data_IF_784273050509
#
_entry.id   IF_784273050509
#
_cell.length_a   1.000
_cell.length_b   1.000
_cell.length_c   1.000
_cell.angle_alpha   90.00
_cell.angle_beta   90.00
_cell.angle_gamma   90.00
#
_symmetry.space_group_name_H-M   'P 1'
#
loop_
_entity.id
_entity.type
_entity.pdbx_description
1 polymer ?
#
# COMPACT_ATOMS: atom_id res chain seq x y z
N UNK A 1 -13.66 -17.87 5.00
CA UNK A 1 -13.56 -16.67 4.63
C UNK A 1 -14.95 -16.03 4.98
N UNK A 2 -16.13 -16.24 4.44
CA UNK A 2 -17.06 -15.35 5.38
C UNK A 2 -17.96 -16.17 5.95
N UNK A 3 -17.57 -17.51 6.20
CA UNK A 3 -17.88 -17.53 7.99
C UNK A 3 -17.44 -17.40 8.60
N UNK A 4 -16.04 -16.66 8.55
CA UNK A 4 -15.36 -16.44 9.39
C UNK A 4 -15.35 -14.60 10.00
N UNK A 5 -15.82 -14.52 8.63
CA UNK A 5 -16.30 -12.61 9.12
C UNK A 5 -17.63 -12.66 9.36
N UNK A 6 -18.47 -13.58 9.67
CA UNK A 6 -19.93 -13.42 10.00
C UNK A 6 -19.19 -14.11 11.23
N UNK A 7 -18.64 -14.78 12.14
CA UNK A 7 -18.35 -14.93 13.32
C UNK A 7 -17.35 -14.26 13.65
N UNK A 8 -16.73 -13.27 13.18
CA UNK A 8 -16.21 -12.26 13.80
C UNK A 8 -16.74 -11.12 14.00
N UNK A 9 -17.51 -10.76 12.96
CA UNK A 9 -18.97 -9.92 12.74
C UNK A 9 -19.84 -9.64 14.50
N UNK A 10 -19.98 -11.10 14.58
CA UNK A 10 -21.32 -11.52 15.79
C UNK A 10 -19.82 -10.90 16.89
N UNK A 11 -18.97 -11.42 17.48
CA UNK A 11 -18.47 -11.29 18.35
C UNK A 11 -18.41 -9.80 18.54
N UNK A 12 -17.64 -9.11 17.55
CA UNK A 12 -17.66 -7.48 17.49
C UNK A 12 -18.91 -6.89 17.98
N UNK A 13 -20.50 -7.51 17.34
CA UNK A 13 -21.95 -7.18 17.86
C UNK A 13 -21.51 -7.42 19.60
N UNK A 14 -21.24 -8.52 20.04
CA UNK A 14 -21.53 -9.32 21.48
C UNK A 14 -20.73 -8.57 22.14
N UNK A 15 -19.78 -7.21 21.70
CA UNK A 15 -19.25 -6.42 23.25
C UNK A 15 -19.79 -5.00 23.22
N UNK A 16 -20.83 -4.81 22.56
CA UNK A 16 -21.70 -3.85 22.81
C UNK A 16 -21.81 -2.41 22.13
N UNK A 17 -20.47 -2.32 21.30
CA UNK A 17 -19.56 -1.66 21.07
C UNK A 17 -20.32 -0.36 19.75
N UNK A 18 -20.58 0.59 20.24
CA UNK A 18 -21.21 1.21 19.13
C UNK A 18 -21.06 1.45 17.65
N UNK A 19 -19.65 1.45 17.70
CA UNK A 19 -19.47 1.17 16.03
C UNK A 19 -17.49 1.04 15.87
N UNK A 20 -17.18 0.23 14.81
CA UNK A 20 -15.55 -0.41 15.41
C UNK A 20 -14.51 0.40 15.68
N UNK A 21 -14.44 1.59 15.64
CA UNK A 21 -13.62 2.30 16.29
C UNK A 21 -13.60 2.34 17.88
N UNK A 22 -14.82 2.16 18.16
CA UNK A 22 -14.82 2.10 19.51
C UNK A 22 -14.25 0.51 20.01
N UNK A 23 -14.72 -0.05 18.80
CA UNK A 23 -14.16 -1.41 19.45
C UNK A 23 -12.78 -1.77 20.04
N UNK A 24 -11.80 -0.71 18.65
CA UNK A 24 -10.71 -1.13 18.77
C UNK A 24 -9.96 -0.28 19.40
N UNK A 25 -10.35 1.03 20.35
CA UNK A 25 -9.77 2.16 20.75
C UNK A 25 -8.72 1.75 21.96
N UNK A 26 -9.18 0.70 22.55
CA UNK A 26 -7.61 0.30 23.62
C UNK A 26 -6.45 -0.29 23.08
N UNK A 27 -6.74 -0.71 21.72
CA UNK A 27 -5.65 -1.30 21.32
C UNK A 27 -4.48 -0.29 20.38
N UNK A 28 -3.02 -0.95 20.45
CA UNK A 28 -1.84 -0.14 20.12
C UNK A 28 -2.52 0.20 18.46
N UNK A 29 -2.01 1.37 17.73
CA UNK A 29 -2.09 1.96 16.48
C UNK A 29 -2.42 0.88 15.26
N UNK A 30 -1.01 0.37 15.28
CA UNK A 30 -0.75 -0.41 14.15
C UNK A 30 -1.99 -1.56 14.45
N UNK A 31 -2.03 -2.50 15.69
CA UNK A 31 -3.15 -3.20 15.45
C UNK A 31 -4.52 -2.56 15.66
N UNK A 32 -4.85 -1.19 15.70
CA UNK A 32 -6.19 -0.62 15.31
C UNK A 32 -6.36 -0.67 13.80
N UNK A 33 -5.03 -0.69 12.89
CA UNK A 33 -4.71 -0.32 11.37
C UNK A 33 -5.13 -1.77 10.96
N UNK A 34 -4.54 -2.83 11.80
CA UNK A 34 -4.38 -4.17 11.25
C UNK A 34 -6.03 -4.67 11.43
N UNK A 35 -6.94 -4.51 12.31
CA UNK A 35 -7.78 -4.98 12.59
C UNK A 35 -9.20 -3.95 11.55
N UNK A 36 -8.77 -2.87 11.24
CA UNK A 36 -9.26 -2.19 10.48
C UNK A 36 -9.30 -2.68 8.36
N UNK A 37 -8.13 -3.01 8.36
CA UNK A 37 -7.71 -3.50 7.02
C UNK A 37 -8.63 -4.87 7.06
N UNK A 38 -8.70 -5.69 7.98
CA UNK A 38 -9.08 -7.41 8.12
C UNK A 38 -10.76 -7.47 7.98
N UNK A 39 -10.90 -5.71 8.28
CA UNK A 39 -12.57 -5.96 7.39
C UNK A 39 -13.24 -5.94 5.87
N UNK A 40 -11.76 -5.55 5.16
CA UNK A 40 -11.69 -5.90 3.92
C UNK A 40 -11.24 -7.06 3.21
N UNK A 41 -12.26 -8.06 3.41
CA UNK A 41 -12.01 -9.41 3.37
C UNK A 41 -12.09 -9.65 1.72
N UNK A 42 -12.78 -9.11 1.21
CA UNK A 42 -13.47 -9.14 -0.23
C UNK A 42 -12.45 -9.52 -1.57
N UNK A 43 -11.00 -8.52 -0.79
CA UNK A 43 -9.94 -8.62 -1.81
C UNK A 43 -9.93 -7.09 -2.61
N UNK A 44 -9.26 -7.59 -3.73
CA UNK A 44 -9.29 -6.03 -4.78
C UNK A 44 -10.53 -6.54 -5.32
N UNK A 45 -11.08 -4.53 -5.10
CA UNK A 45 -12.54 -4.34 -5.22
C UNK A 45 -12.54 -4.23 -6.65
N UNK A 46 -11.61 -4.39 -7.89
CA UNK A 46 -11.92 -3.96 -9.16
C UNK A 46 -11.49 -5.54 -9.86
N UNK A 47 -10.63 -6.30 -9.15
CA UNK A 47 -10.58 -7.47 -9.90
C UNK A 47 -11.43 -8.62 -9.75
N UNK A 48 -11.82 -9.49 -10.58
CA UNK A 48 -12.82 -10.38 -11.20
C UNK A 48 -12.58 -11.08 -9.97
N UNK A 49 -11.15 -11.73 -9.60
CA UNK A 49 -10.89 -12.49 -8.47
C UNK A 49 -10.17 -12.14 -7.47
N UNK A 50 -10.72 -11.25 -6.90
CA UNK A 50 -9.46 -10.33 -6.27
C UNK A 50 -8.87 -11.20 -4.72
N UNK A 51 -10.15 -12.34 -4.56
CA UNK A 51 -9.58 -12.90 -3.11
C UNK A 51 -8.65 -14.25 -3.86
N UNK A 52 -8.62 -14.47 -5.18
CA UNK A 52 -7.77 -15.94 -5.37
C UNK A 52 -6.33 -15.82 -4.81
N UNK A 53 -5.79 -17.33 -4.55
CA UNK A 53 -4.69 -17.68 -3.86
C UNK A 53 -4.50 -18.94 -4.26
N UNK A 54 -3.63 -18.24 -5.69
CA UNK A 54 -2.85 -19.63 -6.05
C UNK A 54 -1.81 -20.06 -5.58
N UNK A 55 -1.83 -21.54 -5.38
CA UNK A 55 -0.71 -22.28 -4.78
C UNK A 55 -0.94 -22.68 -3.14
N UNK A 56 -1.59 -21.95 -2.43
CA UNK A 56 -2.44 -22.65 -1.24
C UNK A 56 -3.69 -23.75 -0.91
N UNK A 57 -3.83 -24.37 -0.14
CA UNK A 57 -4.92 -25.37 0.11
C UNK A 57 -5.31 -24.14 0.75
N UNK A 58 -6.83 -24.58 1.25
CA UNK A 58 -7.86 -24.30 2.40
C UNK A 58 -7.50 -23.71 3.65
N UNK A 59 -6.70 -25.22 4.14
CA UNK A 59 -5.69 -24.91 5.55
C UNK A 59 -4.82 -23.80 5.92
N UNK A 60 -4.16 -23.68 4.12
CA UNK A 60 -2.62 -22.79 3.97
C UNK A 60 -3.62 -21.21 4.56
N UNK A 61 -4.89 -21.41 3.81
CA UNK A 61 -5.85 -19.66 3.69
C UNK A 61 -5.93 -19.17 4.81
N UNK A 62 -6.71 -20.59 5.47
CA UNK A 62 -6.78 -20.27 7.11
C UNK A 62 -6.21 -20.20 8.01
N UNK A 63 -4.80 -20.86 7.94
CA UNK A 63 -4.04 -20.12 8.95
C UNK A 63 -2.91 -18.66 8.37
N UNK A 64 -3.06 -18.40 7.16
CA UNK A 64 -1.87 -17.46 6.96
C UNK A 64 -2.91 -16.05 6.00
N UNK A 65 -3.95 -16.35 5.36
CA UNK A 65 -4.69 -15.19 4.65
C UNK A 65 -4.99 -14.48 5.97
N UNK A 66 -5.52 -12.95 5.29
CA UNK A 66 -6.22 -11.73 5.91
C UNK A 66 -7.21 -11.96 6.77
N UNK A 67 -7.75 -13.39 7.01
CA UNK A 67 -9.05 -13.36 7.93
C UNK A 67 -8.36 -14.19 9.05
N UNK A 68 -7.16 -14.42 9.37
CA UNK A 68 -6.19 -15.41 10.52
C UNK A 68 -5.96 -14.50 11.76
N UNK A 69 -6.17 -14.81 12.56
CA UNK A 69 -6.01 -14.17 13.76
C UNK A 69 -4.33 -13.40 14.07
N UNK A 70 -3.57 -14.53 13.34
CA UNK A 70 -2.19 -13.96 13.34
C UNK A 70 -1.69 -15.52 12.63
N UNK A 71 -0.33 -14.96 11.98
CA UNK A 71 1.00 -15.36 11.47
C UNK A 71 1.98 -15.65 12.07
N UNK A 72 3.40 -16.94 11.67
CA UNK A 72 4.32 -16.39 12.30
C UNK A 72 5.74 -15.50 11.54
N UNK A 73 6.52 -15.00 11.35
CA UNK A 73 7.69 -15.23 11.04
C UNK A 73 8.75 -16.04 11.63
N UNK A 74 9.66 -16.96 10.42
CA UNK A 74 10.67 -17.67 10.63
C UNK A 74 12.04 -17.37 10.24
N UNK A 75 12.80 -18.13 10.57
CA UNK A 75 14.36 -17.52 9.90
C UNK A 75 14.82 -19.29 9.41
N UNK A 76 16.04 -18.22 8.71
CA UNK A 76 16.85 -19.44 8.32
C UNK A 76 17.84 -18.85 7.81
N UNK A 77 19.34 -19.33 8.20
CA UNK A 77 20.78 -18.93 8.13
C UNK A 77 20.87 -18.91 6.48
N UNK A 78 21.29 -17.99 6.11
CA UNK A 78 21.74 -17.55 4.20
C UNK A 78 23.11 -17.18 4.73
N UNK A 79 24.22 -18.19 3.88
CA UNK A 79 25.65 -18.34 3.60
C UNK A 79 26.04 -16.74 3.86
N UNK A 80 27.02 -16.04 4.35
CA UNK A 80 27.24 -14.60 4.45
C UNK A 80 27.60 -14.24 2.68
N UNK A 81 28.26 -15.20 1.98
CA UNK A 81 28.09 -14.55 0.83
C UNK A 81 26.62 -15.18 -0.36
N UNK A 82 26.45 -15.20 0.40
CA UNK A 82 24.63 -15.60 -0.97
C UNK A 82 23.94 -14.36 -0.24
N UNK A 83 23.95 -13.60 0.83
CA UNK A 83 23.05 -12.78 1.39
C UNK A 83 23.66 -11.31 0.49
N UNK A 84 22.19 -10.95 0.89
CA UNK A 84 22.35 -9.04 -0.12
C UNK A 84 21.54 -8.42 0.66
N UNK A 85 22.15 -7.51 0.64
CA UNK A 85 21.45 -6.04 1.86
C UNK A 85 21.93 -6.04 3.47
N UNK A 86 20.89 -5.64 4.11
CA UNK A 86 20.87 -5.12 5.22
C UNK A 86 20.88 -6.63 6.17
N UNK A 87 21.52 -6.42 7.50
CA UNK A 87 21.43 -7.88 8.69
C UNK A 87 20.38 -7.63 9.12
N UNK A 88 19.29 -8.32 8.60
CA UNK A 88 17.87 -8.32 9.37
C UNK A 88 17.96 -9.37 10.10
N UNK A 89 18.81 -10.32 10.56
CA UNK A 89 19.08 -10.92 11.90
C UNK A 89 19.20 -10.38 13.04
N UNK A 90 20.42 -9.00 12.73
CA UNK A 90 20.67 -8.46 13.89
C UNK A 90 19.75 -7.26 14.36
N UNK A 91 18.88 -6.30 13.17
CA UNK A 91 17.84 -5.45 13.69
C UNK A 91 16.64 -6.17 14.19
N UNK A 92 16.22 -7.58 14.22
CA UNK A 92 15.83 -8.32 14.60
C UNK A 92 15.87 -9.24 15.63
N UNK A 93 16.89 -9.13 16.50
CA UNK A 93 17.58 -9.83 17.65
C UNK A 93 18.00 -11.31 17.13
N UNK A 94 18.02 -12.11 15.88
CA UNK A 94 17.50 -13.04 15.85
C UNK A 94 19.04 -13.63 15.08
N UNK A 95 19.71 -14.49 16.60
CA UNK A 95 21.51 -14.75 16.11
C UNK A 95 21.48 -15.70 14.90
N UNK A 96 22.71 -16.09 14.16
CA UNK A 96 22.76 -16.94 13.28
C UNK A 96 23.95 -17.52 13.26
N UNK A 97 24.42 -18.64 12.97
CA UNK A 97 26.01 -19.30 13.33
C UNK A 97 26.67 -18.20 12.30
N UNK A 98 28.44 -18.52 12.38
CA UNK A 98 29.27 -18.02 11.85
C UNK A 98 29.42 -18.61 10.54
N UNK A 99 29.37 -17.62 10.01
CA UNK A 99 29.23 -17.37 8.06
C UNK A 99 28.03 -17.46 7.40
N UNK A 100 26.76 -17.36 8.24
CA UNK A 100 25.38 -16.96 8.13
C UNK A 100 24.97 -15.66 8.44
N UNK A 101 24.04 -15.27 8.21
CA UNK A 101 22.81 -13.95 8.56
C UNK A 101 21.33 -14.68 8.11
N UNK A 102 20.47 -13.95 9.41
CA UNK A 102 19.54 -14.69 9.62
C UNK A 102 18.55 -14.00 8.86
N UNK A 103 17.95 -14.81 8.07
CA UNK A 103 16.77 -14.46 7.13
C UNK A 103 15.30 -14.38 7.39
N UNK A 104 14.43 -13.60 7.67
CA UNK A 104 13.40 -13.95 7.93
C UNK A 104 12.26 -14.33 7.13
N UNK A 105 11.56 -14.95 6.99
CA UNK A 105 10.43 -15.66 5.92
C UNK A 105 9.16 -16.04 6.64
N UNK A 106 8.15 -15.62 6.05
CA UNK A 106 6.91 -16.08 6.04
C UNK A 106 6.75 -17.51 6.51
N UNK A 107 6.18 -17.90 7.69
CA UNK A 107 5.44 -19.31 8.18
C UNK A 107 5.38 -20.36 7.50
N UNK A 108 4.58 -20.21 5.70
CA UNK A 108 4.24 -20.58 4.68
C UNK A 108 5.17 -21.02 3.98
N UNK A 109 6.06 -19.69 3.55
CA UNK A 109 7.22 -19.54 2.71
C UNK A 109 8.28 -20.48 2.67
N UNK A 110 8.78 -20.84 4.71
CA UNK A 110 9.82 -21.75 5.21
C UNK A 110 9.10 -23.26 4.83
N UNK A 111 8.00 -23.56 4.71
CA UNK A 111 8.16 -24.98 3.41
C UNK A 111 8.33 -24.91 2.41
N UNK A 112 7.96 -24.01 1.49
CA UNK A 112 8.77 -23.41 0.20
C UNK A 112 10.55 -23.61 -0.02
N UNK A 113 11.06 -22.73 1.30
CA UNK A 113 12.62 -22.64 1.08
C UNK A 113 12.81 -23.91 1.81
N UNK A 114 12.37 -25.36 2.24
CA UNK A 114 12.79 -25.95 2.86
C UNK A 114 13.14 -26.62 1.66
N UNK A 115 11.95 -27.00 1.07
CA UNK A 115 12.19 -28.11 -0.29
C UNK A 115 12.92 -27.15 -1.46
N UNK A 116 13.00 -26.61 -1.60
CA UNK A 116 14.16 -25.94 -2.88
C UNK A 116 15.78 -25.76 -2.10
N UNK A 117 15.50 -25.20 -0.99
CA UNK A 117 17.08 -24.56 -0.24
C UNK A 117 17.10 -25.95 0.79
N UNK A 118 17.38 -27.43 0.56
CA UNK A 118 17.31 -27.99 1.88
C UNK A 118 18.54 -27.84 2.69
N UNK A 119 19.53 -27.23 2.06
CA UNK A 119 21.01 -26.87 2.86
C UNK A 119 21.00 -25.86 3.96
N UNK A 120 19.70 -24.74 3.33
CA UNK A 120 19.89 -23.44 4.60
C UNK A 120 19.40 -24.32 5.79
N UNK A 121 20.12 -24.25 7.01
CA UNK A 121 19.48 -24.43 8.65
C UNK A 121 18.30 -23.62 9.02
N UNK A 122 16.96 -23.67 9.40
CA UNK A 122 16.61 -23.24 10.05
C UNK A 122 16.62 -22.58 11.18
N UNK A 123 16.73 -21.07 11.89
CA UNK A 123 17.31 -20.80 12.98
C UNK A 123 15.85 -21.34 13.75
N UNK A 124 16.62 -21.14 14.97
CA UNK A 124 15.93 -20.66 16.15
C UNK A 124 15.42 -19.24 16.48
N UNK A 125 14.16 -18.83 16.55
CA UNK A 125 13.53 -17.71 16.47
C UNK A 125 11.97 -17.28 15.93
N UNK A 126 10.93 -17.09 16.48
CA UNK A 126 9.84 -16.63 15.60
C UNK A 126 9.53 -15.27 16.17
N UNK A 127 8.76 -14.59 15.97
CA UNK A 127 7.92 -13.47 15.50
C UNK A 127 6.60 -13.83 15.28
N UNK A 128 5.18 -13.47 16.41
CA UNK A 128 4.46 -13.21 15.97
C UNK A 128 3.78 -12.36 15.19
N UNK A 129 2.97 -12.48 14.16
CA UNK A 129 2.73 -11.68 12.95
C UNK A 129 1.27 -11.24 13.01
N UNK A 130 1.01 -10.19 12.95
CA UNK A 130 -0.31 -9.34 12.51
C UNK A 130 -0.69 -9.61 11.40
N UNK A 131 -1.54 -10.48 10.42
CA UNK A 131 -1.70 -10.18 9.08
C UNK A 131 -2.18 -9.15 8.54
N UNK A 132 -1.55 -8.09 7.87
CA UNK A 132 -2.28 -6.94 6.82
C UNK A 132 -2.70 -7.47 6.13
N UNK A 133 -3.71 -6.73 5.17
CA UNK A 133 -4.58 -7.08 3.68
C UNK A 133 -4.04 -7.23 2.75
N UNK A 134 -2.21 -6.96 2.83
CA UNK A 134 -1.44 -7.18 1.95
C UNK A 134 -0.95 -9.14 2.32
N UNK A 135 -1.58 -9.95 2.89
CA UNK A 135 -1.30 -10.93 3.18
C UNK A 135 0.40 -11.25 3.87
N UNK A 136 0.84 -10.98 3.01
CA UNK A 136 2.63 -11.13 3.12
C UNK A 136 3.36 -10.17 3.96
N UNK A 137 2.75 -8.65 4.18
CA UNK A 137 2.73 -7.95 4.96
C UNK A 137 2.44 -8.06 6.53
N UNK A 138 3.58 -8.00 7.61
CA UNK A 138 2.85 -8.94 8.95
C UNK A 138 3.21 -7.66 10.20
N UNK A 139 2.59 -6.81 10.65
CA UNK A 139 2.58 -6.52 11.71
C UNK A 139 3.88 -7.13 12.91
N UNK A 140 4.79 -6.83 13.47
CA UNK A 140 4.75 -7.66 14.60
C UNK A 140 5.39 -6.87 16.02
N UNK A 141 4.55 -7.17 16.89
CA UNK A 141 4.54 -5.98 17.94
C UNK A 141 5.52 -6.45 19.14
N UNK A 142 6.60 -7.61 18.53
CA UNK A 142 7.74 -7.78 19.61
C UNK A 142 9.42 -6.89 19.23
N UNK A 143 9.27 -6.72 18.09
CA UNK A 143 10.15 -5.38 17.22
C UNK A 143 9.13 -4.61 16.42
N UNK A 144 8.21 -4.14 17.29
CA UNK A 144 7.55 -2.91 16.96
C UNK A 144 7.54 -2.66 15.11
N UNK A 145 7.55 -3.20 14.54
CA UNK A 145 7.68 -3.16 13.08
C UNK A 145 6.92 -3.70 11.88
N UNK A 146 6.78 -3.38 10.73
CA UNK A 146 6.08 -4.37 9.43
C UNK A 146 7.26 -4.82 8.98
N UNK A 147 7.03 -6.38 8.65
CA UNK A 147 8.22 -7.03 7.70
C UNK A 147 6.93 -7.48 6.40
N UNK A 148 7.30 -7.05 5.75
CA UNK A 148 6.92 -7.20 4.16
C UNK A 148 7.85 -8.50 3.64
N UNK A 149 7.49 -9.60 3.58
CA UNK A 149 8.28 -10.88 3.11
C UNK A 149 7.84 -11.67 2.33
N UNK A 150 8.70 -12.23 1.08
CA UNK A 150 8.15 -12.63 0.08
C UNK A 150 7.47 -14.53 0.15
N UNK A 151 6.14 -14.21 -0.64
CA UNK A 151 5.15 -15.07 -0.75
C UNK A 151 4.92 -15.87 -2.12
N UNK A 152 5.57 -17.16 -2.36
CA UNK A 152 5.46 -17.30 -3.60
C UNK A 152 3.69 -18.35 -3.78
N UNK A 153 3.00 -17.65 -3.79
CA UNK A 153 1.64 -17.48 -3.93
C UNK A 153 1.36 -16.11 -4.94
N UNK A 154 0.11 -17.04 -5.82
CA UNK A 154 -0.26 -15.80 -6.76
C UNK A 154 -1.92 -15.00 -6.22
N UNK A 155 -1.19 -13.92 -5.65
CA UNK A 155 -2.87 -12.94 -5.15
C UNK A 155 -3.06 -12.35 -6.16
N UNK A 156 -4.33 -12.07 -6.74
CA UNK A 156 -4.72 -11.53 -7.64
C UNK A 156 -4.15 -11.92 -9.34
N UNK A 157 -3.27 -11.17 -9.61
CA UNK A 157 -2.42 -11.29 -11.12
C UNK A 157 -0.78 -11.68 -10.82
N UNK A 158 -0.63 -11.63 -9.66
CA UNK A 158 1.00 -11.77 -9.54
C UNK A 158 1.44 -12.55 -8.00
N UNK A 159 2.32 -13.24 -8.49
CA UNK A 159 3.26 -13.80 -7.58
C UNK A 159 3.49 -12.72 -6.29
N UNK A 160 3.51 -13.10 -5.34
CA UNK A 160 3.59 -12.00 -4.38
C UNK A 160 5.04 -12.50 -3.76
N UNK A 161 6.65 -12.50 -4.69
CA UNK A 161 7.43 -12.44 -4.32
C UNK A 161 8.13 -11.45 -4.34
N UNK A 162 9.46 -10.73 -4.03
CA UNK A 162 9.95 -9.71 -3.70
C UNK A 162 11.16 -9.43 -4.82
N UNK A 163 11.66 -8.39 -5.11
CA UNK A 163 12.85 -8.46 -6.08
C UNK A 163 13.74 -7.90 -5.09
N UNK A 164 15.37 -8.28 -5.36
CA UNK A 164 16.54 -8.03 -4.64
C UNK A 164 16.70 -6.19 -5.46
N UNK A 165 16.52 -5.62 -6.65
CA UNK A 165 15.86 -4.98 -6.77
C UNK A 165 14.62 -3.66 -5.32
N UNK A 166 13.87 -4.49 -5.07
CA UNK A 166 12.71 -3.67 -4.43
C UNK A 166 13.60 -3.57 -2.94
N UNK A 167 14.17 -4.57 -2.49
CA UNK A 167 14.62 -4.89 -1.45
C UNK A 167 16.25 -3.76 -0.96
N UNK A 168 16.69 -3.21 -1.86
CA UNK A 168 18.02 -2.71 -1.49
C UNK A 168 17.58 -0.74 -2.28
N UNK A 169 16.54 -0.78 -3.03
CA UNK A 169 15.65 0.63 -3.32
C UNK A 169 15.02 1.27 -2.43
N UNK A 170 14.40 0.19 -1.35
CA UNK A 170 13.84 0.79 -0.32
C UNK A 170 13.92 1.53 0.58
N UNK A 171 15.45 1.30 1.27
CA UNK A 171 16.27 2.18 2.41
C UNK A 171 16.69 3.70 1.51
N UNK A 172 17.15 3.35 0.34
CA UNK A 172 17.12 4.82 -0.57
C UNK A 172 16.74 5.40 -0.74
N UNK A 173 15.30 5.11 -1.19
CA UNK A 173 14.22 5.79 -1.49
C UNK A 173 13.30 6.43 -0.30
N UNK A 174 13.47 5.78 0.90
CA UNK A 174 13.52 6.13 1.92
C UNK A 174 13.37 7.27 2.84
N UNK A 175 14.84 7.67 2.59
CA UNK A 175 15.64 8.81 2.74
C UNK A 175 15.27 9.77 1.99
N UNK A 176 14.43 9.54 0.73
CA UNK A 176 14.58 10.87 0.04
C UNK A 176 13.00 11.47 -0.37
N UNK A 177 12.30 10.10 -0.13
CA UNK A 177 10.96 10.39 -0.70
C UNK A 177 10.17 11.28 0.79
N UNK A 178 10.44 11.56 1.77
CA UNK A 178 9.99 12.12 2.87
C UNK A 178 10.36 13.55 2.65
N UNK A 179 11.61 13.82 2.25
CA UNK A 179 11.91 15.39 2.02
C UNK A 179 11.09 15.92 0.44
N UNK A 180 10.83 15.29 -0.17
CA UNK A 180 10.07 15.81 -1.69
C UNK A 180 8.90 15.51 -1.09
N UNK A 181 8.03 15.00 -0.74
CA UNK A 181 6.59 14.86 0.15
C UNK A 181 6.15 16.48 1.13
N UNK A 182 7.32 16.53 1.29
CA UNK A 182 7.36 17.81 2.71
C UNK A 182 7.74 19.38 1.80
N UNK A 183 8.38 19.01 0.60
CA UNK A 183 8.36 19.92 -0.59
C UNK A 183 7.19 20.41 -1.29
N UNK A 184 6.66 19.20 -1.24
CA UNK A 184 5.46 18.83 -2.53
C UNK A 184 3.99 19.39 -1.89
N UNK A 185 3.79 18.68 -0.43
CA UNK A 185 2.48 18.79 0.42
C UNK A 185 2.71 19.59 1.73
N UNK A 186 3.75 19.99 2.35
CA UNK A 186 4.00 19.93 3.82
C UNK A 186 3.85 18.95 4.73
N UNK A 187 3.37 19.13 5.56
CA UNK A 187 3.43 18.61 7.05
C UNK A 187 1.70 17.55 6.83
N UNK A 188 1.20 17.65 5.82
CA UNK A 188 0.18 17.18 5.77
C UNK A 188 0.19 15.39 5.21
N UNK A 189 1.32 14.97 5.07
CA UNK A 189 1.70 13.75 4.40
C UNK A 189 2.95 13.18 4.75
N UNK A 190 2.74 11.91 5.03
CA UNK A 190 4.03 11.02 6.04
C UNK A 190 4.49 9.92 4.90
N UNK A 191 5.70 9.21 5.01
CA UNK A 191 5.87 7.82 4.58
C UNK A 191 6.41 7.23 5.68
N UNK A 192 6.11 5.93 5.47
CA UNK A 192 6.09 4.92 6.53
C UNK A 192 7.39 4.14 5.79
N UNK A 193 8.41 4.60 6.36
CA UNK A 193 9.45 4.00 5.45
C UNK A 193 9.97 2.84 5.79
N UNK A 194 10.61 2.01 4.80
CA UNK A 194 11.65 1.14 4.60
C UNK A 194 12.86 0.95 4.87
N UNK A 195 13.61 1.09 6.01
CA UNK A 195 14.84 1.72 6.17
C UNK A 195 15.56 0.70 6.33
N UNK A 196 15.28 -1.08 6.21
CA UNK A 196 15.95 -2.05 5.96
C UNK A 196 15.47 -2.92 5.13
N UNK A 197 16.20 -3.83 4.14
CA UNK A 197 15.46 -4.57 3.08
C UNK A 197 16.67 -5.49 2.91
N UNK A 198 16.57 -6.98 2.82
CA UNK A 198 17.66 -7.92 2.44
C UNK A 198 16.60 -9.27 1.61
N UNK A 199 17.73 -9.76 0.64
CA UNK A 199 17.52 -11.00 0.36
C UNK A 199 18.42 -11.93 -0.33
N UNK A 200 18.51 -13.15 -0.72
CA UNK A 200 19.67 -13.56 -1.37
C UNK A 200 20.37 -14.20 -2.68
N UNK A 201 21.58 -14.57 -2.93
CA UNK A 201 21.36 -14.44 -4.90
C UNK A 201 21.52 -16.17 -4.79
N UNK A 202 20.74 -17.44 -3.90
CA UNK A 202 19.90 -18.53 -4.32
C UNK A 202 18.81 -18.32 -4.88
N UNK A 203 18.94 -18.98 -5.56
CA UNK A 203 17.77 -19.14 -7.32
C UNK A 203 17.85 -17.92 -7.43
N UNK A 204 16.18 -17.31 -8.13
CA UNK A 204 16.38 -16.33 -8.60
C UNK A 204 16.82 -14.83 -7.89
N UNK A 205 16.80 -14.93 -6.14
CA UNK A 205 16.78 -14.12 -4.86
C UNK A 205 15.05 -14.21 -4.41
N UNK A 206 14.26 -14.08 -5.22
CA UNK A 206 13.24 -13.78 -4.71
C UNK A 206 12.17 -14.26 -3.71
N UNK A 207 12.51 -15.94 -3.26
CA UNK A 207 11.54 -16.65 -2.26
C UNK A 207 12.56 -16.34 -0.78
N UNK A 208 13.55 -15.63 -1.09
CA UNK A 208 14.05 -15.20 0.52
C UNK A 208 14.22 -13.68 0.41
N UNK A 209 13.68 -12.86 0.34
CA UNK A 209 13.55 -11.32 0.32
C UNK A 209 12.65 -10.78 1.13
N UNK A 210 13.37 -9.95 2.10
CA UNK A 210 12.39 -9.29 3.09
C UNK A 210 12.81 -7.63 3.03
N UNK A 211 12.05 -6.94 3.51
CA UNK A 211 11.51 -5.91 3.77
C UNK A 211 11.00 -5.38 5.16
N UNK A 212 12.45 -4.80 5.95
CA UNK A 212 11.45 -4.08 7.31
C UNK A 212 10.71 -2.81 6.89
N UNK A 213 9.77 -2.33 7.53
CA UNK A 213 8.96 -0.88 7.45
C UNK A 213 8.85 -0.38 9.05
N UNK A 214 8.88 0.87 8.88
CA UNK A 214 8.45 1.25 10.34
C UNK A 214 7.35 1.45 10.57
N UNK A 215 6.57 1.10 12.03
CA UNK A 215 5.69 1.12 12.64
C UNK A 215 4.83 2.60 12.41
N UNK A 216 3.71 2.81 12.37
CA UNK A 216 2.90 3.85 12.63
C UNK A 216 2.91 4.79 13.46
N UNK A 217 3.20 6.22 13.22
CA UNK A 217 3.29 7.52 14.02
C UNK A 217 1.71 7.00 15.17
N UNK A 218 2.53 6.99 16.36
CA UNK A 218 1.14 7.82 17.63
C UNK A 218 0.52 8.51 17.24
N UNK A 219 -0.57 8.28 17.09
CA UNK A 219 -1.86 9.26 16.83
C UNK A 219 -2.16 10.62 18.04
N UNK A 220 -2.54 11.80 17.65
CA UNK A 220 -2.83 13.07 18.61
C UNK A 220 -3.84 11.81 19.19
N UNK A 221 -4.18 12.73 20.71
CA UNK A 221 -5.92 12.64 21.26
C UNK A 221 -6.94 12.59 20.20
N UNK A 222 -7.72 12.38 19.74
CA UNK A 222 -9.10 12.38 18.94
C UNK A 222 -8.61 12.14 17.05
N UNK A 223 -7.62 11.82 17.01
CA UNK A 223 -7.25 10.72 16.12
C UNK A 223 -7.49 9.82 15.95
N UNK A 224 -7.84 9.51 14.20
CA UNK A 224 -7.32 7.97 14.07
C UNK A 224 -7.28 7.83 13.16
N UNK A 225 -6.44 6.91 12.74
CA UNK A 225 -5.48 6.42 11.52
C UNK A 225 -6.45 5.01 10.57
N UNK A 226 -6.74 5.42 9.78
CA UNK A 226 -7.76 4.49 9.23
C UNK A 226 -7.15 4.21 7.73
N UNK A 227 -7.01 2.82 7.16
CA UNK A 227 -6.38 2.68 6.36
C UNK A 227 -7.29 2.61 4.75
N UNK A 228 -7.20 3.45 4.02
CA UNK A 228 -7.93 3.65 2.69
C UNK A 228 -8.82 2.44 2.36
N UNK A 229 -8.45 1.41 1.91
CA UNK A 229 -9.27 -0.08 2.17
C UNK A 229 -10.68 -0.30 2.82
N UNK A 230 -10.35 0.17 3.78
CA UNK A 230 -11.36 0.07 4.93
C UNK A 230 -12.91 0.99 4.52
N UNK A 231 -12.54 1.93 3.76
CA UNK A 231 -13.39 3.11 3.80
C UNK A 231 -14.80 2.74 3.03
N UNK A 232 -14.50 2.00 2.15
CA UNK A 232 -15.89 1.18 1.22
C UNK A 232 -16.62 -0.01 2.42
N UNK A 233 -15.84 -0.38 3.16
CA UNK A 233 -15.97 -1.57 3.85
C UNK A 233 -17.60 -1.21 4.98
N UNK A 234 -18.70 -2.35 5.04
CA UNK A 234 -19.48 -1.58 6.06
C UNK A 234 -19.19 -1.79 7.37
N UNK A 235 -18.83 -0.90 8.59
CA UNK A 235 -18.90 -1.40 9.92
C UNK A 235 -20.05 -2.42 10.33
N UNK A 236 -19.42 -3.70 10.62
CA UNK A 236 -20.57 -4.52 11.31
C UNK A 236 -21.23 -4.40 12.29
N UNK A 237 -20.94 -3.66 13.18
CA UNK A 237 -21.50 -2.97 14.43
C UNK A 237 -22.86 -1.95 14.16
N UNK A 238 -22.01 -1.39 13.26
CA UNK A 238 -23.34 0.06 13.29
C UNK A 238 -23.92 -0.15 12.04
N UNK A 239 -23.44 -1.09 11.07
CA UNK A 239 -24.34 -1.43 9.61
C UNK A 239 -23.72 -0.06 9.04
N UNK A 240 -23.16 1.16 8.75
CA UNK A 240 -22.92 2.10 7.64
C UNK A 240 -21.63 1.82 7.10
N UNK A 241 -21.46 2.34 6.52
CA UNK A 241 -19.72 1.97 5.77
C UNK A 241 -18.63 2.92 6.48
N UNK A 242 -17.68 2.61 6.52
CA UNK A 242 -16.21 3.37 7.62
C UNK A 242 -16.65 4.77 6.81
N UNK A 243 -16.60 5.06 5.75
CA UNK A 243 -16.43 6.66 5.23
C UNK A 243 -17.82 7.41 6.08
N UNK A 244 -18.79 6.26 5.47
CA UNK A 244 -19.93 7.41 6.29
C UNK A 244 -20.30 7.83 7.65
N UNK A 245 -19.81 6.88 8.67
CA UNK A 245 -19.18 6.94 9.55
C UNK A 245 -18.25 8.30 9.95
N UNK A 246 -16.72 8.33 9.43
CA UNK A 246 -16.00 9.47 9.44
C UNK A 246 -16.78 10.35 9.10
N UNK A 247 -17.59 10.49 8.29
CA UNK A 247 -18.36 11.92 7.74
C UNK A 247 -19.25 12.35 8.42
N UNK A 248 -20.33 11.10 9.19
CA UNK A 248 -20.88 11.50 10.17
C UNK A 248 -20.68 12.42 11.12
N UNK A 249 -19.66 11.59 12.21
CA UNK A 249 -18.34 12.47 13.30
C UNK A 249 -17.65 13.68 12.39
N UNK A 250 -17.55 14.26 11.71
CA UNK A 250 -16.97 15.25 10.92
C UNK A 250 -18.22 16.33 10.94
N UNK A 251 -19.36 15.71 10.82
CA UNK A 251 -20.44 17.12 10.48
C UNK A 251 -20.31 17.58 9.34
N UNK A 252 -19.44 17.15 8.25
CA UNK A 252 -19.23 17.72 6.63
C UNK A 252 -20.70 17.30 6.45
N UNK A 253 -20.84 17.86 5.02
CA UNK A 253 -21.70 17.32 3.82
C UNK A 253 -21.00 16.12 3.03
N UNK A 254 -21.40 15.80 2.59
CA UNK A 254 -20.61 14.64 1.87
C UNK A 254 -19.43 15.24 0.59
N UNK A 255 -20.10 16.43 -0.30
CA UNK A 255 -19.47 17.37 -1.30
C UNK A 255 -17.96 18.16 0.18
N UNK A 256 -18.19 18.54 1.06
CA UNK A 256 -17.36 19.05 1.96
C UNK A 256 -16.31 17.94 2.47
N UNK A 257 -16.78 16.83 2.42
CA UNK A 257 -15.73 15.64 3.20
C UNK A 257 -14.99 15.10 2.17
N UNK A 258 -15.55 15.14 0.46
CA UNK A 258 -15.27 14.59 -0.32
C UNK A 258 -14.04 15.92 -0.92
N UNK A 259 -13.93 16.85 -1.01
CA UNK A 259 -13.47 17.72 -1.13
C UNK A 259 -12.21 18.10 -0.14
N UNK A 260 -12.63 17.57 1.05
CA UNK A 260 -11.14 17.70 2.08
C UNK A 260 -10.53 16.67 1.90
N UNK A 261 -10.79 15.27 1.75
CA UNK A 261 -10.22 14.05 1.27
C UNK A 261 -9.70 14.19 0.22
N UNK A 262 -10.35 14.56 -1.35
CA UNK A 262 -9.51 14.89 -2.02
C UNK A 262 -8.44 16.10 -2.45
N UNK A 263 -8.63 16.65 -1.96
CA UNK A 263 -7.48 17.43 -1.80
C UNK A 263 -5.92 16.99 -0.88
N UNK A 264 -6.62 16.57 0.30
CA UNK A 264 -5.40 15.49 1.29
C UNK A 264 -4.61 14.31 0.44
N UNK A 265 -5.76 13.92 -0.61
CA UNK A 265 -4.62 12.67 -1.23
C UNK A 265 -4.11 13.37 -2.58
N UNK A 266 -4.56 13.83 -3.42
CA UNK A 266 -4.15 14.77 -4.66
C UNK A 266 -3.17 15.91 -4.70
N UNK A 267 -2.75 16.56 -3.69
CA UNK A 267 -1.80 17.50 -3.65
C UNK A 267 -1.14 16.88 -3.19
N UNK A 268 -0.55 16.06 -2.52
CA UNK A 268 1.10 14.97 -2.34
C UNK A 268 1.32 14.20 -4.10
N UNK A 269 0.25 13.61 -4.22
CA UNK A 269 0.35 12.44 -5.42
C UNK A 269 0.73 13.19 -6.72
N UNK A 270 -0.06 14.64 -6.96
CA UNK A 270 -0.23 15.30 -8.25
C UNK A 270 1.12 16.22 -8.12
N UNK A 271 1.69 16.64 -7.10
CA UNK A 271 3.06 17.23 -7.11
C UNK A 271 3.97 16.80 -6.93
N UNK A 272 4.03 16.05 -6.72
CA UNK A 272 5.26 14.72 -6.75
C UNK A 272 5.64 14.06 -8.20
N UNK A 273 4.61 13.69 -9.05
CA UNK A 273 4.24 13.37 -10.21
C UNK A 273 4.94 14.93 -11.13
N UNK A 274 4.51 15.93 -10.75
CA UNK A 274 4.75 16.92 -11.55
C UNK A 274 6.35 17.71 -11.44
N UNK A 275 6.60 17.52 -10.38
CA UNK A 275 7.44 18.25 -9.97
C UNK A 275 8.94 17.82 -9.80
N UNK A 276 8.95 16.46 -9.35
CA UNK A 276 10.02 15.46 -9.18
C UNK A 276 9.75 13.99 -9.80
N UNK A 277 8.88 13.63 -11.05
CA UNK A 277 8.58 12.71 -11.43
C UNK A 277 8.62 11.68 -10.65
N UNK A 278 8.12 11.38 -9.81
CA UNK A 278 7.54 10.52 -8.92
C UNK A 278 6.10 10.06 -8.97
N UNK A 279 5.97 8.90 -9.60
CA UNK A 279 4.53 8.67 -9.38
C UNK A 279 4.12 7.35 -8.62
N UNK A 280 3.51 8.31 -7.51
CA UNK A 280 3.13 7.47 -6.38
C UNK A 280 2.13 6.59 -6.43
N UNK A 281 2.16 5.12 -6.17
CA UNK A 281 1.20 3.92 -6.45
C UNK A 281 -0.08 4.32 -5.12
N UNK A 282 -0.63 5.38 -5.12
CA UNK A 282 -1.75 5.78 -4.39
C UNK A 282 -3.43 5.36 -4.21
N UNK A 283 -3.16 4.42 -4.69
CA UNK A 283 -4.28 3.19 -4.07
C UNK A 283 -4.79 2.56 -2.99
N UNK A 284 -6.10 2.83 -3.00
CA UNK A 284 -6.58 2.22 -1.67
C UNK A 284 -5.97 1.43 -0.46
N UNK A 285 -4.90 0.67 -0.48
CA UNK A 285 -4.01 -0.52 -0.14
C UNK A 285 -2.65 0.43 0.30
N UNK A 286 -2.40 1.53 -0.25
CA UNK A 286 -0.74 1.91 0.16
C UNK A 286 -1.06 3.67 1.04
N UNK A 287 -2.79 4.19 1.26
CA UNK A 287 -2.75 5.43 1.70
C UNK A 287 -3.43 4.89 2.74
N UNK A 288 -3.02 5.32 4.13
CA UNK A 288 -3.94 5.51 4.89
C UNK A 288 -4.32 7.00 5.33
N UNK A 289 -5.20 7.26 5.81
CA UNK A 289 -5.77 8.46 6.48
C UNK A 289 -6.12 8.66 7.98
N UNK A 290 -5.22 9.89 8.51
CA UNK A 290 -5.41 10.24 9.80
C UNK A 290 -6.97 10.88 9.87
N UNK A 291 -7.78 10.58 10.93
CA UNK A 291 -8.92 11.87 10.74
C UNK A 291 -9.09 11.99 11.93
N UNK A 292 -9.17 13.65 12.09
CA UNK A 292 -9.26 14.10 13.59
C UNK A 292 -10.56 14.47 13.42
N UNK A 293 -11.35 14.23 14.78
CA UNK A 293 -13.27 13.93 15.05
C UNK A 293 -13.80 13.56 13.35
N UNK A 294 -12.97 12.73 12.59
CA UNK A 294 -13.76 12.28 11.60
C UNK A 294 -13.42 12.81 10.24
N UNK A 295 -12.60 14.27 10.35
CA UNK A 295 -12.31 15.11 9.67
C UNK A 295 -11.09 14.67 8.82
N UNK A 296 -10.67 14.53 7.45
CA UNK A 296 -9.23 14.23 6.77
C UNK A 296 -8.37 14.94 7.27
N UNK A 297 -7.27 14.81 7.51
CA UNK A 297 -6.31 15.52 8.47
C UNK A 297 -4.85 15.09 7.79
N UNK A 298 -4.44 14.37 7.92
CA UNK A 298 -3.15 13.84 7.33
C UNK A 298 -3.37 12.46 6.40
N UNK A 299 -2.56 12.53 5.68
CA UNK A 299 -2.49 11.31 4.50
C UNK A 299 -1.08 10.29 5.31
N UNK A 300 -0.98 9.02 5.21
CA UNK A 300 0.32 8.71 5.78
C UNK A 300 0.38 7.46 4.21
N UNK A 301 1.19 7.22 3.56
CA UNK A 301 2.09 6.63 2.48
C UNK A 301 2.24 5.51 3.08
N UNK A 302 2.59 4.09 2.60
CA UNK A 302 3.41 3.22 2.47
C UNK A 302 3.50 2.43 0.96
N UNK A 303 4.47 1.48 1.12
CA UNK A 303 4.74 0.23 -0.05
C UNK A 303 5.61 1.54 -1.34
N UNK A 304 6.99 1.01 -1.40
CA UNK A 304 8.07 1.28 -2.32
C UNK A 304 8.08 0.68 -3.30
N UNK A 305 7.49 -0.42 -3.42
CA UNK A 305 7.87 -1.62 -4.73
C UNK A 305 7.24 -0.76 -5.95
N UNK A 306 5.70 -0.28 -6.11
CA UNK A 306 5.15 -0.17 -7.42
C UNK A 306 5.12 1.47 -7.99
N UNK A 307 5.84 2.54 -7.24
CA UNK A 307 6.10 3.24 -7.58
C UNK A 307 6.81 3.66 -8.88
N UNK A 308 6.71 5.03 -9.72
CA UNK A 308 7.29 5.17 -10.67
C UNK A 308 8.54 6.61 -10.82
N UNK A 309 9.37 6.12 -10.83
CA UNK A 309 10.28 7.49 -11.18
C UNK A 309 10.87 7.51 -12.50
N UNK A 310 10.46 9.28 -12.93
CA UNK A 310 10.37 9.04 -14.22
C UNK A 310 12.19 10.12 -14.44
N UNK A 311 13.16 9.38 -15.11
CA UNK A 311 14.38 9.67 -15.04
C UNK A 311 14.54 11.23 -15.44
N UNK A 312 14.04 11.57 -15.97
CA UNK A 312 14.37 13.31 -16.98
C UNK A 312 13.77 14.31 -15.96
N UNK A 313 12.59 13.53 -15.24
CA UNK A 313 11.76 15.20 -14.20
C UNK A 313 13.34 14.96 -13.46
N UNK A 314 13.46 13.59 -12.38
CA UNK A 314 14.16 13.71 -11.41
C UNK A 314 15.49 14.25 -12.06
N UNK A 315 16.18 14.41 -13.51
CA UNK A 315 17.38 14.61 -13.52
C UNK A 315 16.96 16.69 -13.55
N UNK A 316 16.01 16.77 -14.00
CA UNK A 316 15.65 18.59 -14.33
C UNK A 316 15.32 18.77 -12.84
N UNK A 317 15.11 18.07 -11.95
CA UNK A 317 14.85 18.50 -10.61
C UNK A 317 16.35 18.34 -8.85
N UNK A 318 17.15 17.92 -10.10
CA UNK A 318 19.22 18.02 -9.54
C UNK A 318 19.14 16.83 -8.80
N UNK A 319 18.00 15.54 -9.08
CA UNK A 319 18.04 14.65 -7.90
C UNK A 319 18.84 13.59 -9.16
N UNK A 320 19.80 12.59 -8.77
CA UNK A 320 19.98 11.47 -9.06
C UNK A 320 19.59 9.98 -8.33
N UNK A 321 19.37 9.42 -8.89
CA UNK A 321 18.29 8.43 -8.23
C UNK A 321 18.97 6.66 -8.38
N UNK A 322 20.05 6.48 -8.24
CA UNK A 322 20.84 5.08 -8.90
C UNK A 322 20.03 3.98 -8.22
N UNK A 323 19.03 3.14 -9.21
CA UNK A 323 18.09 2.27 -9.39
C UNK A 323 19.05 1.28 -9.31
N UNK A 324 18.93 -0.47 -8.30
CA UNK A 324 19.43 -1.16 -8.31
C UNK A 324 19.20 -1.83 -9.69
N UNK A 325 20.10 -2.71 -10.25
CA UNK A 325 20.01 -3.61 -11.20
C UNK A 325 19.13 -4.32 -11.84
N UNK A 326 17.88 -4.39 -12.72
CA UNK A 326 17.09 -5.13 -13.02
C UNK A 326 15.67 -3.88 -12.15
N UNK A 327 15.64 -3.18 -11.74
CA UNK A 327 14.70 -2.66 -11.39
C UNK A 327 13.63 -2.09 -12.67
N UNK A 328 12.73 -2.17 -11.56
CA UNK A 328 11.10 -2.05 -12.95
C UNK A 328 10.46 -0.28 -12.80
N UNK A 329 11.22 -0.03 -11.70
CA UNK A 329 9.97 1.48 -11.10
C UNK A 329 10.62 2.44 -11.81
N UNK A 330 11.78 2.10 -12.75
CA UNK A 330 12.09 3.42 -13.78
C UNK A 330 11.32 3.91 -14.71
N UNK A 331 11.27 4.97 -15.06
CA UNK A 331 10.64 4.91 -17.09
C UNK A 331 11.23 6.68 -17.35
N UNK A 332 11.58 6.57 -18.18
CA UNK A 332 11.57 7.99 -19.20
C UNK A 332 9.95 8.45 -20.72
N UNK A 333 9.27 8.05 -19.53
CA UNK A 333 7.95 7.94 -20.49
C UNK A 333 7.36 8.54 -19.27
N UNK A 334 6.36 10.27 -20.04
CA UNK A 334 5.51 10.48 -19.23
C UNK A 334 4.18 9.84 -19.41
N UNK A 335 3.78 9.42 -20.09
CA UNK A 335 2.22 8.34 -20.41
C UNK A 335 1.91 7.72 -19.38
N UNK A 336 3.85 6.86 -18.84
CA UNK A 336 3.74 5.69 -18.18
C UNK A 336 3.72 6.37 -16.39
N UNK A 337 4.27 7.23 -16.20
CA UNK A 337 4.30 7.86 -15.38
C UNK A 337 2.95 8.33 -15.01
N UNK A 338 2.35 8.95 -15.72
CA UNK A 338 0.99 9.61 -15.62
C UNK A 338 -0.39 8.19 -15.59
N UNK A 339 -0.47 7.57 -16.26
CA UNK A 339 -0.93 5.96 -16.50
C UNK A 339 -0.99 5.28 -14.57
N UNK A 340 0.14 5.64 -14.60
CA UNK A 340 0.27 4.96 -12.67
C UNK A 340 -0.43 5.69 -11.63
N UNK A 341 -0.18 7.20 -11.84
CA UNK A 341 -1.04 8.18 -11.06
C UNK A 341 -2.52 8.21 -11.34
N UNK A 342 -2.81 8.30 -12.53
CA UNK A 342 -4.38 8.46 -12.91
C UNK A 342 -4.99 7.13 -12.13
N UNK A 343 -4.65 5.66 -12.58
CA UNK A 343 -5.33 4.68 -12.12
C UNK A 343 -5.26 4.86 -10.33
N UNK A 344 -4.05 4.58 -10.16
CA UNK A 344 -3.99 4.48 -8.35
C UNK A 344 -4.96 5.39 -7.99
N UNK A 345 -4.83 6.88 -8.24
CA UNK A 345 -5.41 7.66 -7.59
C UNK A 345 -6.92 7.91 -7.77
N UNK A 346 -7.11 8.00 -9.00
CA UNK A 346 -8.83 8.36 -9.47
C UNK A 346 -9.27 7.14 -9.42
N UNK A 347 -9.18 6.15 -10.07
CA UNK A 347 -9.85 4.83 -10.09
C UNK A 347 -9.74 3.87 -9.53
N UNK A 348 -8.46 3.29 -8.77
CA UNK A 348 -8.29 2.52 -8.02
C UNK A 348 -8.86 3.17 -6.45
N UNK A 349 -8.87 4.41 -6.10
CA UNK A 349 -8.98 4.95 -5.05
C UNK A 349 -10.17 5.79 -4.74
N UNK A 350 -10.22 6.92 -5.22
CA UNK A 350 -11.31 8.02 -5.68
C UNK A 350 -12.77 7.40 -5.83
N UNK A 351 -12.83 6.74 -7.10
CA UNK A 351 -13.35 6.13 -7.21
C UNK A 351 -14.66 5.57 -6.23
N UNK A 352 -14.13 4.87 -5.67
CA UNK A 352 -14.56 3.59 -4.91
C UNK A 352 -14.69 4.88 -3.71
N UNK A 353 -14.08 5.74 -3.17
CA UNK A 353 -14.61 6.82 -2.03
C UNK A 353 -16.01 7.95 -2.50
N UNK A 354 -15.81 7.96 -3.41
CA UNK A 354 -17.11 8.59 -4.38
C UNK A 354 -18.56 7.72 -4.33
N UNK A 355 -18.22 6.53 -4.37
CA UNK A 355 -18.99 5.48 -4.63
C UNK A 355 -19.87 5.13 -3.05
N UNK A 356 -18.64 5.06 -2.57
CA UNK A 356 -18.89 4.48 -0.88
C UNK A 356 -19.61 5.92 -0.11
N UNK A 357 -19.61 7.54 -0.56
CA UNK A 357 -20.51 8.21 0.09
C UNK A 357 -22.09 8.55 -0.41
N UNK A 358 -22.00 7.54 -1.55
CA UNK A 358 -23.64 7.21 -2.30
C UNK A 358 -23.91 8.69 -3.00
N UNK A 359 -23.65 9.73 -3.17
CA UNK A 359 -23.78 10.85 -3.43
C UNK A 359 -24.21 10.94 -5.21
N UNK A 360 -24.35 12.09 -5.55
CA UNK A 360 -24.38 11.88 -6.88
C UNK A 360 -23.32 12.61 -7.65
N UNK A 361 -23.15 11.46 -8.53
CA UNK A 361 -21.55 10.92 -9.23
C UNK A 361 -21.45 12.12 -10.18
N UNK A 362 -22.23 13.17 -10.62
CA UNK A 362 -21.68 14.19 -11.36
C UNK A 362 -20.92 15.44 -10.86
N UNK A 363 -21.53 15.48 -9.24
CA UNK A 363 -21.53 16.81 -8.74
C UNK A 363 -20.19 16.35 -8.21
N UNK A 364 -19.87 14.96 -7.59
CA UNK A 364 -19.07 14.47 -6.73
C UNK A 364 -17.45 14.50 -7.33
N UNK A 365 -17.83 13.72 -9.04
CA UNK A 365 -16.61 14.32 -9.73
C UNK A 365 -16.27 15.71 -10.09
N UNK A 366 -17.57 16.58 -10.80
CA UNK A 366 -17.32 17.66 -10.65
C UNK A 366 -16.19 18.35 -9.20
N UNK A 367 -17.04 18.34 -8.15
CA UNK A 367 -15.74 18.30 -6.90
C UNK A 367 -14.30 18.25 -6.87
N UNK A 368 -14.18 16.82 -7.29
CA UNK A 368 -12.63 16.16 -7.65
C UNK A 368 -12.32 17.40 -8.66
N UNK A 369 -12.54 17.44 -9.77
CA UNK A 369 -12.02 18.41 -10.92
C UNK A 369 -11.86 19.43 -10.25
N UNK A 370 -13.05 20.18 -9.36
CA UNK A 370 -11.92 21.65 -8.80
C UNK A 370 -10.80 21.41 -8.50
N UNK A 371 -10.57 20.34 -7.43
CA UNK A 371 -9.26 20.21 -6.66
C UNK A 371 -8.19 19.69 -7.62
N UNK A 372 -8.23 19.25 -8.42
CA UNK A 372 -7.52 19.54 -9.49
C UNK A 372 -6.94 20.22 -10.42
N UNK A 373 -7.86 21.33 -10.43
CA UNK A 373 -7.51 22.08 -11.27
C UNK A 373 -7.31 23.54 -10.25
N UNK A 374 -7.45 23.47 -9.49
CA UNK A 374 -6.48 24.45 -8.51
C UNK A 374 -5.15 24.17 -7.87
N UNK A 375 -4.86 22.79 -8.01
CA UNK A 375 -3.52 21.79 -7.63
C UNK A 375 -2.49 22.61 -8.56
N UNK A 376 -3.28 22.47 -10.04
CA UNK A 376 -2.34 22.48 -11.26
C UNK A 376 -2.43 24.14 -11.49
N UNK A 377 -3.34 24.83 -11.06
CA UNK A 377 -3.08 26.48 -11.26
C UNK A 377 -1.38 27.14 -9.97
N UNK A 378 -2.01 26.29 -8.84
CA UNK A 378 -0.73 26.33 -8.33
C UNK A 378 0.50 25.55 -8.83
N UNK A 379 0.82 25.01 -9.35
CA UNK A 379 2.14 23.86 -10.05
C UNK A 379 2.48 24.31 -11.05
N UNK A 380 1.42 25.39 -12.16
CA UNK A 380 1.91 26.16 -13.03
C UNK A 380 2.40 27.10 -12.54
N UNK A 381 3.16 27.34 -12.06
CA UNK A 381 3.98 28.97 -11.14
C UNK A 381 5.03 28.32 -10.91
N UNK A 382 5.17 26.96 -10.80
CA UNK A 382 6.52 26.26 -10.04
C UNK A 382 7.20 25.64 -11.11
N UNK A 383 6.26 24.43 -12.14
CA UNK A 383 6.85 23.59 -13.10
C UNK A 383 5.95 23.96 -14.64
N UNK A 384 6.04 24.86 -15.37
CA UNK A 384 4.87 25.49 -16.31
C UNK A 384 4.75 24.63 -16.82
N UNK A 385 5.34 24.02 -18.12
CA UNK A 385 5.30 22.79 -18.92
C UNK A 385 4.91 21.59 -18.67
N UNK A 386 5.67 21.27 -17.47
CA UNK A 386 5.23 19.47 -16.85
C UNK A 386 3.91 19.92 -15.90
N UNK A 387 3.41 20.95 -15.67
CA UNK A 387 1.85 21.38 -14.90
C UNK A 387 0.59 21.51 -16.00
N UNK A 388 0.92 22.01 -17.32
CA UNK A 388 0.50 22.07 -18.49
C UNK A 388 0.45 20.50 -19.01
N UNK A 389 1.19 19.90 -19.63
CA UNK A 389 1.16 18.69 -20.13
C UNK A 389 0.18 17.50 -19.33
N UNK A 390 0.29 17.90 -17.95
CA UNK A 390 0.38 16.47 -16.68
C UNK A 390 -1.51 16.73 -17.04
N UNK A 391 -1.78 18.48 -16.84
CA UNK A 391 -3.42 18.85 -16.67
C UNK A 391 -4.26 18.29 -17.74
N UNK A 392 -3.48 18.33 -19.13
CA UNK A 392 -4.65 18.17 -19.76
C UNK A 392 -4.67 16.45 -20.47
N UNK A 393 -3.33 15.69 -19.80
CA UNK A 393 -3.32 14.13 -19.76
C UNK A 393 -4.62 14.00 -19.04
N UNK A 394 -4.75 14.65 -17.63
CA UNK A 394 -5.45 14.08 -16.43
C UNK A 394 -6.76 14.64 -16.75
N UNK A 395 -7.11 15.77 -18.06
CA UNK A 395 -8.45 15.86 -17.89
C UNK A 395 -8.98 15.67 -19.52
N UNK A 396 -7.88 15.15 -20.18
CA UNK A 396 -8.44 14.48 -21.70
C UNK A 396 -9.93 13.94 -21.60
N UNK A 397 -10.46 13.96 -22.59
CA UNK A 397 -12.09 13.41 -23.03
C UNK A 397 -12.01 11.55 -22.34
N UNK A 398 -10.75 10.72 -22.78
CA UNK A 398 -10.23 9.44 -22.05
C UNK A 398 -8.90 9.33 -21.33
N UNK A 399 -9.00 8.78 -20.58
CA UNK A 399 -8.13 7.93 -19.52
C UNK A 399 -7.37 6.75 -19.91
N UNK A 400 -6.06 6.51 -19.28
CA UNK A 400 -6.04 5.19 -19.32
C UNK A 400 -6.52 4.11 -18.27
N UNK A 401 -7.05 3.07 -18.40
CA UNK A 401 -7.53 2.33 -17.32
C UNK A 401 -7.27 0.95 -16.98
N UNK A 402 -6.49 0.48 -16.11
CA UNK A 402 -6.15 -0.57 -16.12
C UNK A 402 -6.20 -1.76 -16.65
N UNK A 403 -6.33 -2.78 -17.64
CA UNK A 403 -7.05 -3.76 -18.13
C UNK A 403 -7.17 -5.07 -17.40
N UNK A 404 -6.70 -4.97 -16.01
CA UNK A 404 -6.47 -5.87 -14.83
C UNK A 404 -7.18 -7.76 -15.73
N UNK A 405 -8.56 -7.82 -16.34
CA UNK A 405 -8.70 -9.00 -16.44
C UNK A 405 -8.23 -9.71 -17.99
N UNK A 406 -7.66 -8.57 -18.79
CA UNK A 406 -6.78 -8.78 -19.82
C UNK A 406 -5.12 -9.41 -19.76
N UNK A 407 -4.27 -8.54 -18.31
CA UNK A 407 -3.52 -8.94 -18.02
C UNK A 407 -3.29 -10.12 -17.34
N UNK A 408 -4.73 -10.99 -16.42
CA UNK A 408 -4.82 -12.23 -16.12
C UNK A 408 -4.79 -13.09 -17.86
N UNK A 409 -5.66 -13.04 -18.25
CA UNK A 409 -5.70 -13.78 -19.14
C UNK A 409 -4.48 -14.10 -20.54
N UNK A 410 -3.58 -12.94 -20.58
CA UNK A 410 -2.43 -12.60 -20.88
C UNK A 410 -1.06 -12.00 -20.30
N UNK A 411 -0.49 -12.93 -19.24
CA UNK A 411 0.53 -12.55 -18.20
C UNK A 411 1.74 -12.15 -18.38
N UNK A 412 1.66 -12.53 -19.94
CA UNK A 412 3.05 -12.00 -20.91
C UNK A 412 3.48 -11.05 -20.76
N UNK A 413 2.44 -10.01 -20.68
CA UNK A 413 2.72 -8.21 -21.63
C UNK A 413 2.89 -7.00 -20.17
N UNK A 414 2.94 -7.65 -19.16
CA UNK A 414 3.16 -5.97 -18.20
C UNK A 414 1.91 -5.38 -17.92
N UNK A 415 1.89 -4.13 -17.54
CA UNK A 415 0.67 -3.63 -17.39
C UNK A 415 0.48 -2.89 -18.76
N UNK A 416 -1.03 -3.67 -18.59
CA UNK A 416 -2.07 -3.06 -20.19
C UNK A 416 -3.00 -2.13 -19.97
N UNK A 417 -3.10 -0.87 -20.39
CA UNK A 417 -4.37 -0.08 -20.69
C UNK A 417 -5.28 -0.06 -21.53
N UNK A 418 -6.29 0.16 -21.39
CA UNK A 418 -7.76 0.96 -22.16
C UNK A 418 -8.13 1.87 -21.83
N UNK A 419 -8.59 2.71 -22.80
CA UNK A 419 -9.19 4.08 -22.63
C UNK A 419 -10.47 4.00 -22.22
N UNK A 420 -10.71 4.97 -21.54
CA UNK A 420 -12.11 4.93 -20.87
C UNK A 420 -12.52 6.43 -20.56
N UNK A 421 -13.73 7.10 -20.22
CA UNK A 421 -14.32 8.36 -20.69
C UNK A 421 -14.25 8.61 -18.87
N UNK A 422 -13.44 9.73 -19.06
CA UNK A 422 -12.82 10.02 -17.80
C UNK A 422 -13.89 11.27 -17.40
N UNK A 423 -14.14 11.10 -16.16
CA UNK A 423 -15.37 12.23 -15.32
C UNK A 423 -14.84 13.23 -14.91
N UNK A 424 -13.26 13.28 -15.32
CA UNK A 424 -12.65 14.40 -15.08
C UNK A 424 -12.71 15.51 -16.32
N UNK A 425 -13.50 14.96 -17.58
CA UNK A 425 -13.56 15.37 -18.49
C UNK A 425 -15.02 16.15 -18.93
N UNK A 426 -14.63 17.64 -19.16
CA UNK A 426 -15.91 19.09 -18.50
C UNK A 426 -15.64 19.52 -17.96
#
# INVERSE_FOLDING_TARGET
AYARRAVADERARATGSADVFRLVAELPADEQVVRLEQLATEGHNLHPCGRTRLGWTLDDAQAHDVESAGTAVRFVGVPTDDHVGDDLGERLGVAAPRGHRAQPVHAWQLGVVRERYPDLPVLDGELAGRVTAAVRTLWTPQVDAYLKLSLDVQITSTRRTISTASTRNGPMLSALLPRLLAEAAGDGVTLLREPAGAASRRGSGRDLSAIVREPLPRPAAGEQIVPAIALGVADPLSGLQVVELLRRRSGLTAQAFLDAYARLLLRPVLAMATRFGVGLEAHLQNCLTVFADGRPARLILRDLAGLRLHGPRLADAGLAVPLWPGSVVGTDDDAVLLAKVAYTAFQAHLGEVVEALGDDLALSWATVRGVVDEIYDELASIAPDAAKSDHAFLTAPSVPHKALVRMRLAPAGGDVYVPRENPLHG
#
